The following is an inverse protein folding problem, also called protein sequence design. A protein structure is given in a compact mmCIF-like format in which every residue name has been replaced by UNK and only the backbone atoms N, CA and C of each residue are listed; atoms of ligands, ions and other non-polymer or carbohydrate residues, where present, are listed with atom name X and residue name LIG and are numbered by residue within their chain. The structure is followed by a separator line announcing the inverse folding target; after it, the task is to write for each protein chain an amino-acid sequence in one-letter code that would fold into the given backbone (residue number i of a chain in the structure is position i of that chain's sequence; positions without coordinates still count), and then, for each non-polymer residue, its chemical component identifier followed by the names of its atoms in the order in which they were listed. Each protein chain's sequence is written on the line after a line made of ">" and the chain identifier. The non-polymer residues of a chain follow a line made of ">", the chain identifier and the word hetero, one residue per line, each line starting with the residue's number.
data_IF_813150478245
#
_entry.id   IF_813150478245
#
_cell.length_a   1.000
_cell.length_b   1.000
_cell.length_c   1.000
_cell.angle_alpha   90.00
_cell.angle_beta   90.00
_cell.angle_gamma   90.00
#
_symmetry.space_group_name_H-M   'P 1'
#
loop_
_entity.id
_entity.type
_entity.pdbx_description
1 polymer ?
#
# COMPACT_ATOMS: atom_id res chain seq x y z
N UNK A 1 -13.70 9.75 18.78
CA UNK A 1 -14.54 9.13 19.81
C UNK A 1 -14.46 7.40 19.37
N UNK A 2 -13.98 7.06 18.41
CA UNK A 2 -14.67 5.51 17.53
C UNK A 2 -13.37 4.87 17.83
N UNK A 3 -11.97 5.45 17.87
CA UNK A 3 -10.70 4.52 17.83
C UNK A 3 -10.15 4.37 19.68
N UNK A 4 -10.76 5.51 20.59
CA UNK A 4 -10.70 4.94 21.70
C UNK A 4 -12.03 3.74 22.69
N UNK A 5 -12.64 3.92 21.41
CA UNK A 5 -13.58 2.80 21.48
C UNK A 5 -13.48 1.59 21.36
N UNK A 6 -12.62 1.24 20.33
CA UNK A 6 -11.99 -0.15 19.57
C UNK A 6 -11.19 -0.61 20.32
N UNK A 7 -10.24 0.67 21.01
CA UNK A 7 -8.78 -0.11 21.85
C UNK A 7 -9.36 -0.41 23.01
N UNK A 8 -10.46 -0.17 23.59
CA UNK A 8 -10.74 -0.45 25.26
C UNK A 8 -11.63 -1.76 24.99
N UNK A 9 -11.92 -2.15 23.74
CA UNK A 9 -12.49 -3.93 23.22
C UNK A 9 -11.67 -4.28 22.78
N UNK A 10 -10.05 -4.02 22.96
CA UNK A 10 -9.32 -4.78 22.36
C UNK A 10 -9.61 -5.13 20.58
N UNK A 11 -10.37 -4.45 20.18
CA UNK A 11 -10.56 -4.15 18.32
C UNK A 11 -9.33 -3.61 17.68
N UNK A 12 -8.65 -3.70 16.80
CA UNK A 12 -8.13 -3.74 15.57
C UNK A 12 -8.34 -2.67 14.90
N UNK A 13 -8.67 -2.00 14.19
CA UNK A 13 -8.83 -1.31 12.81
C UNK A 13 -8.05 -1.13 11.81
N UNK A 14 -8.04 -1.54 10.81
CA UNK A 14 -7.05 -1.09 9.90
C UNK A 14 -7.84 0.02 8.77
N UNK A 15 -7.64 1.20 8.66
CA UNK A 15 -8.46 1.92 6.75
C UNK A 15 -6.80 1.35 6.01
N UNK A 16 -7.14 1.21 4.76
CA UNK A 16 -6.67 1.24 3.37
C UNK A 16 -7.20 2.35 2.83
N UNK A 17 -7.00 3.39 1.49
CA UNK A 17 -7.83 3.98 0.57
C UNK A 17 -6.64 4.67 -0.22
N UNK A 18 -6.51 5.04 -1.68
CA UNK A 18 -6.36 5.13 -2.69
C UNK A 18 -6.59 6.85 -3.04
N UNK A 19 -7.00 7.87 -1.96
CA UNK A 19 -6.75 9.01 -2.08
C UNK A 19 -6.74 10.11 -0.76
N UNK A 20 -5.88 10.48 -0.14
CA UNK A 20 -5.82 10.33 0.98
C UNK A 20 -6.83 12.35 0.77
N UNK A 21 -6.27 12.93 0.35
CA UNK A 21 -6.91 14.26 -0.03
C UNK A 21 -8.92 14.11 0.35
N UNK A 22 -9.09 13.52 -0.25
CA UNK A 22 -10.95 13.02 -0.24
C UNK A 22 -10.84 12.51 0.98
N UNK A 23 -10.03 11.48 1.90
CA UNK A 23 -10.23 10.85 3.42
C UNK A 23 -10.40 12.23 4.17
N UNK A 24 -9.40 13.38 3.89
CA UNK A 24 -8.92 14.02 4.61
C UNK A 24 -10.01 15.46 4.78
N UNK A 25 -10.75 15.41 3.72
CA UNK A 25 -12.12 16.19 4.08
C UNK A 25 -13.28 15.98 4.52
N UNK A 26 -13.20 14.62 4.90
CA UNK A 26 -14.61 14.28 5.90
C UNK A 26 -13.86 14.09 7.53
N UNK A 27 -14.17 14.94 8.59
CA UNK A 27 -13.90 15.14 10.02
C UNK A 27 -14.10 14.46 10.65
N UNK A 28 -14.88 13.05 10.58
CA UNK A 28 -14.46 11.98 11.11
C UNK A 28 -13.33 11.24 10.15
N UNK A 29 -13.11 10.61 9.64
CA UNK A 29 -11.59 10.05 8.93
C UNK A 29 -10.80 11.26 9.11
N UNK A 30 -10.54 12.37 9.34
CA UNK A 30 -9.57 13.12 9.85
C UNK A 30 -9.30 12.63 10.23
N UNK A 31 -10.13 13.24 11.53
CA UNK A 31 -9.99 12.75 13.16
C UNK A 31 -9.38 11.25 13.28
N UNK A 32 -10.13 10.77 12.72
CA UNK A 32 -9.50 9.22 13.03
C UNK A 32 -8.31 8.50 12.68
N UNK A 33 -7.62 9.47 11.31
CA UNK A 33 -5.87 9.27 11.24
C UNK A 33 -5.19 10.26 11.27
N UNK A 34 -5.89 11.27 12.33
CA UNK A 34 -4.91 12.40 13.11
C UNK A 34 -4.62 11.59 14.52
N UNK A 35 -5.60 10.68 15.22
CA UNK A 35 -5.06 9.63 15.96
C UNK A 35 -4.93 8.20 16.02
N UNK A 36 -4.80 7.65 15.22
CA UNK A 36 -3.95 6.45 14.88
C UNK A 36 -2.67 6.50 15.33
N UNK A 37 -2.10 6.19 15.90
CA UNK A 37 -0.47 6.02 16.37
C UNK A 37 0.56 5.40 15.25
N UNK A 38 -0.10 4.43 14.53
CA UNK A 38 0.17 3.30 13.09
C UNK A 38 0.06 4.09 12.23
N UNK A 39 0.75 4.38 11.04
CA UNK A 39 0.33 4.73 9.48
C UNK A 39 1.25 4.28 8.62
N UNK A 40 0.79 3.63 7.51
CA UNK A 40 2.22 3.20 6.78
C UNK A 40 1.35 3.91 5.21
N UNK A 41 2.28 4.42 4.91
CA UNK A 41 2.17 5.39 3.42
C UNK A 41 2.68 4.95 2.34
N UNK A 42 2.51 4.53 1.22
CA UNK A 42 3.10 3.93 -0.08
C UNK A 42 2.88 5.05 -0.86
N UNK A 43 3.82 5.01 -2.29
CA UNK A 43 4.48 6.35 -3.28
C UNK A 43 2.82 7.15 -3.25
N UNK A 44 2.67 8.20 -3.01
CA UNK A 44 1.93 9.25 -2.99
C UNK A 44 1.89 10.15 -3.98
N UNK A 45 1.17 10.36 -4.97
CA UNK A 45 0.81 11.28 -6.11
C UNK A 45 1.20 12.60 -5.29
N UNK A 46 1.60 13.83 -6.50
CA UNK A 46 2.07 14.88 -5.90
C UNK A 46 1.03 15.48 -5.04
N UNK A 47 -0.09 15.77 -5.32
CA UNK A 47 -1.24 16.60 -4.54
C UNK A 47 -1.39 15.77 -3.64
N UNK A 48 -1.09 14.62 -3.23
CA UNK A 48 -1.33 14.07 -1.83
C UNK A 48 -0.37 14.34 -1.18
N UNK A 49 0.84 14.07 -1.96
CA UNK A 49 1.99 13.74 -0.58
C UNK A 49 1.94 15.60 0.02
N UNK A 50 1.99 16.44 -0.86
CA UNK A 50 1.87 18.00 -0.39
C UNK A 50 0.66 18.01 0.51
N UNK A 51 -0.69 17.32 0.18
CA UNK A 51 -1.64 17.22 1.55
C UNK A 51 -1.26 16.80 2.70
N UNK A 52 -0.36 15.35 2.78
CA UNK A 52 0.05 14.76 4.31
C UNK A 52 0.70 15.27 4.79
N UNK A 53 2.11 15.81 4.21
CA UNK A 53 2.77 16.93 4.93
C UNK A 53 2.12 18.06 5.76
N UNK A 54 1.24 18.93 5.54
CA UNK A 54 0.63 19.16 6.55
C UNK A 54 -0.25 18.54 7.93
N UNK A 55 0.02 17.36 7.25
CA UNK A 55 -1.12 16.30 8.97
C UNK A 55 0.15 15.28 9.43
N UNK A 56 0.96 14.90 8.65
CA UNK A 56 2.15 14.42 9.16
C UNK A 56 3.02 15.08 8.87
N UNK A 57 4.06 15.43 9.73
CA UNK A 57 5.77 15.70 9.90
C UNK A 57 6.73 14.77 9.66
N UNK A 58 7.21 14.94 7.90
CA UNK A 58 7.89 13.95 7.35
C UNK A 58 9.14 14.94 6.96
N UNK A 59 10.29 14.33 7.12
CA UNK A 59 12.32 15.06 6.68
C UNK A 59 11.68 14.88 5.27
N UNK A 60 12.45 15.61 4.67
CA UNK A 60 12.80 15.78 2.91
C UNK A 60 13.12 14.62 2.73
N UNK A 61 14.30 13.40 3.41
CA UNK A 61 14.20 12.02 2.89
C UNK A 61 13.12 11.63 3.48
N UNK A 62 12.07 11.09 3.76
CA UNK A 62 11.16 10.59 4.07
C UNK A 62 9.68 10.73 2.97
N UNK A 63 9.81 12.41 2.90
CA UNK A 63 9.40 12.99 2.02
C UNK A 63 10.08 12.33 0.30
N UNK A 64 11.00 12.22 0.24
CA UNK A 64 11.33 11.87 -0.79
C UNK A 64 10.86 10.36 -1.06
N UNK A 65 10.92 9.40 -0.12
CA UNK A 65 10.74 7.92 -0.58
C UNK A 65 8.77 7.59 -1.00
N UNK A 66 8.16 8.39 -0.64
CA UNK A 66 6.84 9.12 -1.14
C UNK A 66 6.93 9.13 -2.47
N UNK A 67 8.15 9.83 -2.68
CA UNK A 67 8.13 10.22 -4.49
C UNK A 67 8.61 9.36 -5.30
N UNK A 68 9.38 8.28 -5.14
CA UNK A 68 10.26 7.47 -5.91
C UNK A 68 9.62 6.50 -6.46
N UNK A 69 8.32 6.43 -6.71
CA UNK A 69 7.44 5.80 -7.36
C UNK A 69 7.73 3.78 -7.40
N UNK A 70 8.39 3.84 -6.43
CA UNK A 70 8.91 2.18 -5.94
C UNK A 70 7.75 1.59 -5.29
N UNK A 71 7.54 0.42 -6.11
CA UNK A 71 6.17 -0.19 -5.90
C UNK A 71 6.76 -1.12 -4.78
N UNK A 72 5.72 -1.43 -3.41
CA UNK A 72 6.25 -1.95 -2.10
C UNK A 72 7.08 -0.66 -1.07
N UNK A 73 7.46 -0.05 -1.87
CA UNK A 73 8.82 0.78 -0.58
C UNK A 73 7.55 2.27 -0.39
N UNK A 74 7.62 2.51 1.18
CA UNK A 74 7.22 3.72 1.68
C UNK A 74 7.66 3.99 2.75
N UNK A 75 6.89 4.72 3.56
CA UNK A 75 7.18 5.66 4.69
C UNK A 75 6.04 4.80 5.89
N UNK A 76 6.68 4.37 7.29
CA UNK A 76 5.76 3.96 8.08
C UNK A 76 6.10 5.20 9.44
N UNK A 77 4.29 5.35 9.49
CA UNK A 77 4.89 6.13 11.36
C UNK A 77 4.13 5.12 12.58
N UNK A 78 4.74 5.56 13.49
CA UNK A 78 5.04 4.66 14.69
C UNK A 78 4.99 5.63 16.00
N UNK A 79 3.99 5.63 16.65
CA UNK A 79 4.17 6.99 17.69
C UNK A 79 4.52 7.87 17.58
N UNK A 80 4.74 9.04 16.43
CA UNK A 80 5.56 10.20 16.02
C UNK A 80 7.01 9.98 14.95
N UNK A 81 7.54 8.56 15.47
CA UNK A 81 8.73 7.79 14.67
C UNK A 81 8.50 7.68 13.33
N UNK A 82 9.34 8.30 12.19
CA UNK A 82 8.99 7.81 11.01
C UNK A 82 10.29 6.90 10.34
N UNK A 83 9.72 5.49 9.95
CA UNK A 83 10.65 4.35 9.35
C UNK A 83 10.33 4.51 7.21
N UNK A 84 11.82 4.52 7.16
CA UNK A 84 11.35 4.16 5.72
C UNK A 84 11.15 2.35 5.62
N UNK A 85 10.38 2.24 4.81
CA UNK A 85 9.44 0.73 4.87
C UNK A 85 10.10 0.06 3.48
N UNK A 86 10.56 -1.31 3.38
CA UNK A 86 10.78 -2.56 2.19
C UNK A 86 9.60 -3.47 2.65
N UNK A 87 8.24 -3.50 1.46
CA UNK A 87 7.54 -4.61 1.80
C UNK A 87 7.63 -5.15 0.45
N UNK A 88 8.28 -5.51 -0.59
CA UNK A 88 8.70 -6.00 -1.57
C UNK A 88 8.91 -7.41 -1.21
N UNK A 89 7.72 -8.35 -1.87
CA UNK A 89 7.90 -9.81 -1.55
C UNK A 89 8.47 -10.34 -2.66
N UNK A 90 9.40 -11.38 -2.35
CA UNK A 90 9.88 -12.24 -3.68
C UNK A 90 8.79 -13.22 -4.49
N UNK A 91 9.27 -13.04 -5.19
CA UNK A 91 8.90 -14.07 -6.46
C UNK A 91 8.53 -15.49 -5.85
N UNK A 92 9.36 -15.86 -5.53
CA UNK A 92 9.75 -16.95 -5.17
C UNK A 92 8.85 -18.17 -3.80
N UNK A 93 8.33 -16.59 -3.00
CA UNK A 93 7.30 -16.44 -1.55
C UNK A 93 5.85 -17.66 -2.54
N UNK A 94 5.70 -18.70 -1.83
CA UNK A 94 3.93 -19.31 -1.97
C UNK A 94 3.03 -18.35 -2.32
N UNK A 95 3.20 -17.25 -0.95
CA UNK A 95 2.13 -15.89 -0.80
C UNK A 95 2.07 -15.22 -2.22
N UNK A 96 3.07 -15.11 -2.87
CA UNK A 96 3.25 -14.19 -4.39
C UNK A 96 2.30 -13.86 -5.22
N UNK A 97 1.74 -15.31 -5.53
CA UNK A 97 0.82 -15.07 -6.47
C UNK A 97 -0.66 -14.98 -6.22
N UNK A 98 -0.94 -15.30 -4.62
CA UNK A 98 -1.71 -14.45 -4.14
C UNK A 98 -2.12 -12.83 -4.04
N UNK A 99 -1.43 -12.24 -3.29
CA UNK A 99 -0.84 -11.11 -3.39
C UNK A 99 -0.67 -10.02 -4.53
N UNK A 100 0.16 -10.70 -5.88
CA UNK A 100 0.27 -9.92 -6.73
C UNK A 100 -1.04 -9.57 -7.25
N UNK A 101 -0.98 -8.07 -7.55
CA UNK A 101 -1.91 -7.48 -7.77
C UNK A 101 -1.73 -6.71 -9.39
N UNK A 102 -1.02 -7.37 -10.26
CA UNK A 102 -0.16 -6.68 -11.48
C UNK A 102 -0.73 -7.57 -12.29
N UNK A 103 -2.08 -7.20 -12.41
CA UNK A 103 -3.93 -8.01 -14.01
C UNK A 103 -2.53 -7.87 -15.07
N UNK A 104 -1.90 -7.25 -15.61
CA UNK A 104 -0.69 -7.27 -16.89
C UNK A 104 0.10 -8.45 -16.81
N UNK A 105 0.71 -8.54 -15.69
CA UNK A 105 1.85 -9.54 -15.57
C UNK A 105 1.07 -10.91 -15.33
N UNK A 106 0.14 -10.67 -14.63
CA UNK A 106 -1.06 -12.13 -14.50
C UNK A 106 -1.57 -12.85 -15.91
N UNK A 107 -1.81 -11.80 -16.94
CA UNK A 107 -2.58 -11.83 -18.30
C UNK A 107 -1.35 -12.44 -18.80
N UNK A 108 -0.61 -11.71 -19.14
CA UNK A 108 0.75 -12.55 -19.83
C UNK A 108 1.25 -13.87 -19.59
N UNK A 109 1.60 -14.48 -18.15
CA UNK A 109 1.82 -15.44 -18.08
C UNK A 109 0.51 -16.35 -18.29
N UNK A 110 -0.73 -15.77 -18.18
CA UNK A 110 -1.29 -17.03 -18.50
C UNK A 110 -1.39 -16.89 -20.21
N UNK A 111 -1.29 -15.98 -20.94
CA UNK A 111 -0.91 -16.27 -21.89
C UNK A 111 -0.05 -17.38 -22.87
N UNK A 112 1.11 -17.15 -22.71
CA UNK A 112 2.22 -17.99 -22.39
C UNK A 112 2.04 -19.40 -21.91
N UNK A 113 1.23 -19.24 -21.06
CA UNK A 113 0.71 -21.14 -20.69
C UNK A 113 -0.14 -21.04 -21.63
N UNK A 114 -1.23 -20.92 -21.98
CA UNK A 114 -1.95 -21.70 -23.28
C UNK A 114 -1.08 -21.08 -24.46
N UNK A 115 -0.50 -20.93 -24.59
CA UNK A 115 0.48 -20.95 -25.64
C UNK A 115 1.34 -22.23 -25.65
N UNK A 116 1.83 -22.20 -24.35
CA UNK A 116 3.26 -23.99 -24.18
C UNK A 116 1.70 -24.94 -24.05
N UNK A 117 0.59 -25.07 -23.49
CA UNK A 117 0.03 -25.89 -23.90
C UNK A 117 -0.64 -26.62 -24.91
N UNK A 118 -1.17 -25.71 -25.87
CA UNK A 118 -1.46 -25.72 -26.80
C UNK A 118 -0.33 -26.29 -27.98
N UNK A 119 0.79 -25.75 -27.61
CA UNK A 119 2.24 -26.58 -28.56
C UNK A 119 2.31 -28.09 -27.92
N UNK A 120 2.30 -27.90 -26.73
CA UNK A 120 2.05 -29.51 -26.29
C UNK A 120 1.01 -30.45 -26.94
N UNK A 121 0.17 -29.80 -26.93
CA UNK A 121 -0.79 -31.10 -27.76
C UNK A 121 -0.71 -31.41 -28.93
N UNK A 122 -0.02 -29.68 -29.75
CA UNK A 122 0.76 -30.38 -31.36
C UNK A 122 1.69 -30.89 -31.77
N UNK A 123 2.75 -31.32 -30.20
CA UNK A 123 3.44 -32.24 -30.25
C UNK A 123 3.51 -33.85 -30.08
N UNK A 124 2.47 -33.99 -29.29
CA UNK A 124 1.94 -35.47 -29.25
C UNK A 124 0.43 -35.92 -30.24
N UNK A 125 0.21 -34.79 -31.44
CA UNK A 125 -0.30 -35.35 -32.53
C UNK A 125 0.43 -35.08 -33.81
#
# INVERSE_FOLDING_TARGET
>A
YAIETYRKVGAIVTLAAQNITHVLENPSLRDMFSNCPFKVFFDQGGLDAANLAKIQEFSPTEFKALEENTEGCGVLVWRGNVYLMDARMSESNPLFASFDTNFHKQAEKKKKQEEADISKETFYL
#
